data_IF_400729071643
#
_entry.id   IF_400729071643
#
_cell.length_a   1.000
_cell.length_b   1.000
_cell.length_c   1.000
_cell.angle_alpha   90.00
_cell.angle_beta   90.00
_cell.angle_gamma   90.00
#
_symmetry.space_group_name_H-M   'P 1'
#
loop_
_entity.id
_entity.type
_entity.pdbx_description
1 polymer ?
#
# COMPACT_ATOMS: atom_id res chain seq x y z
N UNK A 1 10.34 -3.39 4.71
CA UNK A 1 10.26 -3.62 5.91
C UNK A 1 9.69 -2.77 7.12
N UNK A 2 8.51 -2.08 6.64
CA UNK A 2 7.33 -1.57 7.37
C UNK A 2 6.20 -2.16 7.82
N UNK A 3 5.88 -3.35 6.83
CA UNK A 3 5.00 -3.95 7.19
C UNK A 3 4.19 -5.17 8.19
N UNK A 4 5.30 -4.97 9.04
CA UNK A 4 5.26 -6.01 10.44
C UNK A 4 4.93 -4.71 11.47
N UNK A 5 5.24 -3.91 11.52
CA UNK A 5 5.29 -2.61 12.55
C UNK A 5 3.79 -1.63 11.95
N UNK A 6 3.68 -1.95 11.03
CA UNK A 6 2.10 -0.83 10.15
C UNK A 6 1.09 -1.91 10.78
N UNK A 7 1.34 -3.50 10.84
CA UNK A 7 0.18 -4.33 11.48
C UNK A 7 0.05 -4.66 12.68
N UNK A 8 1.04 -4.46 13.61
CA UNK A 8 1.04 -4.16 15.18
C UNK A 8 0.41 -3.06 15.27
N UNK A 9 0.44 -1.77 14.86
CA UNK A 9 -0.10 -0.30 15.17
C UNK A 9 -1.56 -0.67 14.72
N UNK A 10 -1.85 -1.00 13.35
CA UNK A 10 -2.91 -1.16 12.54
C UNK A 10 -3.84 -2.48 13.83
N UNK A 11 -3.14 -3.09 14.18
CA UNK A 11 -3.96 -4.52 15.27
C UNK A 11 -4.39 -3.73 16.64
N UNK A 12 -3.41 -2.65 16.90
CA UNK A 12 -4.27 -2.53 18.02
C UNK A 12 -5.21 -0.95 17.92
N UNK A 13 -4.73 -0.50 16.72
CA UNK A 13 -6.43 0.65 16.47
C UNK A 13 -7.63 -0.29 15.77
N UNK A 14 -7.56 -1.32 15.09
CA UNK A 14 -7.96 -2.21 14.91
C UNK A 14 -8.75 -3.55 15.46
N UNK A 15 -9.62 -2.76 16.49
CA UNK A 15 -9.61 -3.58 17.74
C UNK A 15 -11.27 -4.56 17.08
N UNK A 16 -11.92 -4.76 16.02
CA UNK A 16 -12.63 -6.29 16.06
C UNK A 16 -12.93 -6.61 14.58
N UNK A 17 -11.85 -6.83 13.31
CA UNK A 17 -12.36 -7.16 12.17
C UNK A 17 -11.05 -7.97 11.55
N UNK A 18 -11.22 -9.41 11.67
CA UNK A 18 -10.77 -10.47 10.71
C UNK A 18 -10.70 -9.65 9.39
N UNK A 19 -9.19 -9.26 8.84
CA UNK A 19 -9.13 -8.20 7.73
C UNK A 19 -9.36 -8.86 6.50
N UNK A 20 -10.40 -8.19 5.47
CA UNK A 20 -10.39 -8.70 4.39
C UNK A 20 -10.16 -7.23 2.97
N UNK A 21 -9.46 -8.01 1.73
CA UNK A 21 -9.17 -7.36 1.01
C UNK A 21 -10.16 -6.19 0.51
N UNK A 22 -9.33 -5.33 -0.10
CA UNK A 22 -10.16 -4.14 -1.11
C UNK A 22 -11.04 -4.45 -1.79
N UNK A 23 -10.80 -5.34 -2.66
CA UNK A 23 -11.59 -6.16 -3.86
C UNK A 23 -13.00 -6.84 -3.02
N UNK A 24 -12.56 -7.28 -2.06
CA UNK A 24 -13.86 -7.83 -1.22
C UNK A 24 -14.91 -6.80 -0.64
N UNK A 25 -14.02 -5.69 0.18
CA UNK A 25 -15.10 -5.24 0.46
C UNK A 25 -15.57 -3.64 -0.28
N UNK A 26 -14.97 -3.78 -0.91
CA UNK A 26 -15.41 -2.60 -2.36
C UNK A 26 -16.05 -3.35 -3.42
N UNK A 27 -15.67 -4.45 -3.58
CA UNK A 27 -16.17 -5.47 -4.58
C UNK A 27 -16.08 -4.82 -6.29
N UNK A 28 -14.59 -4.42 -5.99
CA UNK A 28 -13.76 -4.11 -6.78
C UNK A 28 -13.87 -4.73 -8.34
N UNK A 29 -13.85 -4.75 -9.59
CA UNK A 29 -14.24 -5.43 -10.98
C UNK A 29 -12.62 -5.66 -10.62
N UNK A 30 -12.37 -6.82 -11.73
CA UNK A 30 -11.33 -7.29 -12.34
C UNK A 30 -11.47 -7.71 -13.46
N UNK A 31 -10.23 -6.96 -14.55
CA UNK A 31 -9.41 -6.34 -14.35
C UNK A 31 -10.22 -4.56 -13.69
N UNK A 32 -9.01 -3.57 -13.26
CA UNK A 32 -9.63 -2.76 -12.73
C UNK A 32 -8.60 -1.61 -13.75
N UNK A 33 -9.50 -0.49 -14.51
CA UNK A 33 -9.57 0.51 -15.61
C UNK A 33 -9.99 1.88 -14.76
N UNK A 34 -9.57 3.05 -15.51
CA UNK A 34 -9.66 4.27 -15.21
C UNK A 34 -11.19 4.12 -15.48
N UNK A 35 -12.08 3.68 -16.01
CA UNK A 35 -13.53 4.07 -15.84
C UNK A 35 -14.52 2.99 -15.18
N UNK A 36 -13.69 2.06 -14.65
CA UNK A 36 -14.09 0.68 -13.46
C UNK A 36 -14.74 1.78 -12.66
N UNK A 37 -15.80 0.96 -11.84
CA UNK A 37 -16.82 1.14 -10.90
C UNK A 37 -17.15 0.19 -9.91
N UNK A 38 -17.39 0.22 -8.35
CA UNK A 38 -17.79 -0.22 -7.56
C UNK A 38 -19.02 -1.23 -7.59
N UNK A 39 -19.11 -2.13 -7.21
CA UNK A 39 -20.51 -2.91 -7.33
C UNK A 39 -20.60 -2.75 -5.77
N UNK A 40 -20.84 -2.08 -5.70
CA UNK A 40 -21.63 -1.64 -3.91
C UNK A 40 -22.90 -0.54 -4.31
N UNK A 41 -23.89 -1.13 -4.68
CA UNK A 41 -24.82 -0.45 -4.95
C UNK A 41 -25.20 0.91 -3.40
N UNK A 42 -25.59 2.05 -3.20
CA UNK A 42 -25.14 2.60 -1.59
C UNK A 42 -26.65 2.01 -0.87
N UNK A 43 -27.38 1.61 -1.28
CA UNK A 43 -27.94 1.06 -0.15
C UNK A 43 -28.27 -0.35 -0.25
N UNK A 44 -27.84 -1.33 -0.39
CA UNK A 44 -27.64 -2.29 -0.03
C UNK A 44 -26.26 -2.59 1.21
N UNK A 45 -26.86 -3.86 2.34
CA UNK A 45 -25.99 -3.80 3.53
C UNK A 45 -24.78 -3.55 3.35
N UNK A 46 -23.65 -3.98 2.55
CA UNK A 46 -22.10 -3.73 2.27
C UNK A 46 -22.43 -1.92 2.15
N UNK A 47 -23.24 -1.17 1.77
CA UNK A 47 -23.18 0.28 1.64
C UNK A 47 -23.70 0.97 2.83
N UNK A 48 -24.55 -0.15 3.44
CA UNK A 48 -24.77 0.56 4.51
C UNK A 48 -23.69 0.47 5.98
N UNK A 49 -22.52 -0.97 5.69
CA UNK A 49 -21.79 -1.22 6.94
C UNK A 49 -20.32 0.24 5.91
N UNK A 50 -20.44 0.21 5.18
CA UNK A 50 -19.26 1.28 5.00
C UNK A 50 -19.66 2.85 5.17
N UNK A 51 -21.08 2.88 4.92
CA UNK A 51 -21.52 4.42 5.60
C UNK A 51 -21.22 4.53 6.88
N UNK A 52 -21.21 3.70 7.82
CA UNK A 52 -21.22 3.49 9.51
C UNK A 52 -19.32 3.66 9.66
N UNK A 53 -18.82 2.88 8.98
CA UNK A 53 -17.42 3.17 9.00
C UNK A 53 -16.87 4.53 8.67
N UNK A 54 -15.67 5.06 9.78
CA UNK A 54 -15.43 6.42 9.44
C UNK A 54 -13.77 6.09 9.39
N UNK A 55 -13.01 5.06 9.51
CA UNK A 55 -11.65 4.95 9.24
C UNK A 55 -11.39 3.63 8.69
N UNK A 56 -10.81 3.65 7.72
CA UNK A 56 -10.09 2.80 6.67
C UNK A 56 -8.83 2.74 6.57
N UNK A 57 -7.97 1.84 7.50
CA UNK A 57 -6.49 1.29 6.84
C UNK A 57 -6.61 0.50 6.03
N UNK A 58 -5.33 0.79 5.44
CA UNK A 58 -5.36 -0.01 4.20
C UNK A 58 -3.44 -0.95 4.04
N UNK A 59 -3.28 -1.86 4.50
CA UNK A 59 -2.16 -2.01 4.38
C UNK A 59 -1.59 -2.33 3.38
N UNK A 60 -0.12 -2.43 2.80
CA UNK A 60 0.50 -3.52 1.51
C UNK A 60 0.37 -1.99 0.15
N UNK A 61 -0.17 -0.73 0.40
CA UNK A 61 -0.24 0.49 -0.62
C UNK A 61 0.35 0.39 -2.05
N UNK A 62 1.75 0.22 -1.51
CA UNK A 62 2.65 0.00 -2.71
C UNK A 62 2.06 -0.97 -3.95
N UNK A 63 1.72 -2.01 -3.37
CA UNK A 63 0.91 -3.17 -4.53
C UNK A 63 -0.49 -2.87 -5.32
N UNK A 64 -1.12 -1.49 -4.17
CA UNK A 64 -2.48 -1.28 -4.91
C UNK A 64 -2.09 -0.50 -6.10
N UNK A 65 -2.97 -0.32 -7.31
CA UNK A 65 -3.00 0.42 -8.61
C UNK A 65 -3.69 1.78 -8.30
N UNK A 66 -3.59 2.60 -8.30
CA UNK A 66 -3.89 3.33 -8.58
C UNK A 66 -5.22 3.92 -8.96
N UNK A 67 -5.86 3.21 -9.64
CA UNK A 67 -7.13 3.27 -9.91
C UNK A 67 -8.11 2.30 -9.07
N UNK A 68 -7.86 1.95 -8.22
CA UNK A 68 -8.75 1.00 -6.89
C UNK A 68 -9.05 2.00 -6.39
N UNK A 69 -8.04 3.24 -6.17
CA UNK A 69 -7.83 4.07 -5.40
C UNK A 69 -9.18 5.05 -5.65
N UNK A 70 -8.97 5.50 -7.04
CA UNK A 70 -10.14 6.26 -7.82
C UNK A 70 -11.34 5.72 -7.41
N UNK A 71 -11.68 4.21 -7.56
CA UNK A 71 -13.16 3.54 -7.60
C UNK A 71 -13.49 3.83 -6.60
N UNK A 72 -12.54 3.33 -5.30
CA UNK A 72 -13.12 3.68 -3.91
C UNK A 72 -13.38 4.73 -3.40
N UNK A 73 -12.84 5.98 -3.69
CA UNK A 73 -12.85 7.58 -3.69
C UNK A 73 -14.52 7.69 -4.12
N UNK A 74 -14.71 7.36 -5.65
CA UNK A 74 -16.11 7.50 -6.05
C UNK A 74 -17.18 7.00 -5.39
N UNK A 75 -17.02 5.60 -5.17
CA UNK A 75 -18.08 4.81 -4.34
C UNK A 75 -18.11 5.47 -3.00
N UNK A 76 -17.12 5.86 -2.18
CA UNK A 76 -17.38 6.60 -0.82
C UNK A 76 -18.48 7.68 -0.86
N UNK A 77 -17.97 8.28 -2.19
CA UNK A 77 -18.61 9.66 -2.33
C UNK A 77 -20.11 9.37 -2.77
N UNK A 78 -20.32 8.45 -3.50
CA UNK A 78 -22.02 7.99 -3.67
C UNK A 78 -22.40 7.50 -2.15
N UNK A 79 -21.92 6.29 -1.65
CA UNK A 79 -22.20 5.88 -0.40
C UNK A 79 -22.89 7.60 0.34
N UNK A 80 -21.88 8.09 0.62
CA UNK A 80 -21.68 9.09 2.07
C UNK A 80 -22.89 9.87 0.94
N UNK A 81 -23.33 10.00 -0.37
CA UNK A 81 -23.93 11.30 -0.67
C UNK A 81 -23.14 12.68 -0.68
N UNK A 82 -21.62 12.36 -1.25
CA UNK A 82 -20.62 13.32 -0.54
C UNK A 82 -19.41 14.00 -1.63
N UNK A 83 -19.52 15.37 -1.91
CA UNK A 83 -18.44 15.41 -2.73
C UNK A 83 -16.97 15.59 -2.35
N UNK A 84 -16.79 15.56 -1.06
CA UNK A 84 -15.74 15.42 0.08
C UNK A 84 -15.10 13.96 -0.44
N UNK A 85 -13.59 14.29 -0.33
CA UNK A 85 -12.59 13.16 -0.81
C UNK A 85 -12.90 11.70 0.25
N UNK A 86 -12.94 10.72 -0.30
CA UNK A 86 -13.63 9.76 0.39
C UNK A 86 -15.22 9.66 1.05
N UNK A 87 -15.61 10.38 0.58
CA UNK A 87 -16.97 10.89 1.19
C UNK A 87 -17.11 11.50 2.72
N UNK A 88 -15.94 12.01 2.68
CA UNK A 88 -15.47 12.75 4.49
C UNK A 88 -14.86 11.50 5.41
N UNK A 89 -14.61 10.41 4.86
CA UNK A 89 -13.60 9.32 5.67
C UNK A 89 -12.58 9.51 5.70
N UNK A 90 -11.80 9.37 6.79
CA UNK A 90 -10.02 8.97 6.91
C UNK A 90 -9.56 7.70 6.05
N UNK A 91 -8.57 7.87 5.24
CA UNK A 91 -8.09 7.28 4.69
C UNK A 91 -6.68 7.16 5.39
N UNK A 92 -6.14 5.96 6.38
CA UNK A 92 -5.14 5.41 6.97
C UNK A 92 -3.65 4.47 5.73
N UNK A 93 -3.17 4.99 4.72
CA UNK A 93 -2.56 4.12 3.97
C UNK A 93 -1.23 3.63 4.92
N UNK A 94 -0.96 2.04 4.63
CA UNK A 94 0.62 1.73 5.09
C UNK A 94 1.09 1.12 4.25
N UNK A 95 2.41 1.35 3.98
CA UNK A 95 2.89 0.21 2.86
C UNK A 95 4.27 0.98 2.65
N UNK A 96 5.43 -0.39 2.48
CA UNK A 96 6.60 0.07 1.76
C UNK A 96 6.74 -0.03 0.51
N UNK A 97 6.80 1.30 0.27
CA UNK A 97 7.09 1.46 -1.13
C UNK A 97 8.37 1.08 -2.13
N UNK A 98 9.43 0.64 -0.92
CA UNK A 98 10.46 0.13 -1.32
C UNK A 98 10.57 -1.66 -1.75
N UNK A 99 9.29 -2.22 -1.90
CA UNK A 99 8.64 -3.46 -1.72
C UNK A 99 8.56 -3.93 -3.22
N UNK A 100 7.49 -3.71 -3.19
CA UNK A 100 6.82 -4.22 -4.56
C UNK A 100 5.93 -3.20 -4.72
N UNK A 101 6.03 -2.83 -6.54
CA UNK A 101 4.96 -2.32 -7.89
C UNK A 101 3.35 -2.48 -7.54
N UNK A 102 2.68 -2.04 -7.97
CA UNK A 102 1.48 -2.80 -8.65
C UNK A 102 1.57 -3.74 -9.47
N UNK A 103 1.39 -4.94 -9.28
CA UNK A 103 1.15 -6.16 -10.52
C UNK A 103 0.20 -5.60 -11.91
N UNK A 104 0.94 -5.74 -12.76
CA UNK A 104 0.07 -5.45 -14.28
C UNK A 104 0.24 -5.96 -15.26
N UNK A 105 -0.30 -7.57 -15.32
CA UNK A 105 -0.07 -8.32 -16.29
C UNK A 105 0.35 -7.91 -17.76
N UNK A 106 1.32 -7.83 -18.47
CA UNK A 106 2.32 -7.49 -19.32
C UNK A 106 1.90 -6.21 -19.84
N UNK A 107 2.00 -5.76 -18.69
CA UNK A 107 2.34 -4.03 -18.82
C UNK A 107 3.45 -3.64 -19.09
N UNK A 108 3.87 -2.80 -19.94
CA UNK A 108 5.33 -1.54 -20.03
C UNK A 108 6.12 -1.18 -18.47
N UNK A 109 7.23 -1.09 -18.22
CA UNK A 109 7.48 -0.09 -17.08
C UNK A 109 7.02 1.44 -16.79
N UNK A 110 6.61 1.83 -17.62
CA UNK A 110 6.22 3.14 -17.75
C UNK A 110 4.89 2.77 -17.59
N UNK A 111 3.75 2.22 -17.53
CA UNK A 111 2.15 1.92 -17.30
C UNK A 111 2.60 1.42 -16.09
N UNK A 112 3.50 0.78 -15.55
CA UNK A 112 3.51 -0.05 -14.28
C UNK A 112 3.76 1.45 -13.41
N UNK A 113 4.91 2.38 -13.26
CA UNK A 113 4.77 3.75 -12.71
C UNK A 113 3.75 4.35 -12.73
N UNK A 114 3.37 4.70 -13.71
CA UNK A 114 1.56 5.34 -13.87
C UNK A 114 0.47 4.85 -13.04
N UNK A 115 0.75 3.29 -12.79
CA UNK A 115 -0.46 3.02 -12.07
C UNK A 115 0.52 3.33 -10.32
N UNK A 116 1.17 3.51 -10.20
CA UNK A 116 1.94 3.74 -8.58
C UNK A 116 1.25 4.93 -7.85
N UNK A 117 0.70 4.77 -6.64
CA UNK A 117 0.16 5.75 -5.66
C UNK A 117 0.63 6.85 -5.81
N UNK A 118 2.08 6.72 -5.65
CA UNK A 118 3.12 8.20 -5.94
C UNK A 118 2.98 8.78 -7.24
N UNK A 119 2.59 8.25 -7.67
CA UNK A 119 2.85 9.11 -9.25
C UNK A 119 1.60 9.70 -9.74
N UNK A 120 0.75 9.76 -8.51
CA UNK A 120 -0.88 9.89 -8.84
C UNK A 120 -1.19 11.44 -8.11
N UNK A 121 -2.10 12.31 -8.69
CA UNK A 121 -2.65 13.32 -7.73
C UNK A 121 -3.27 13.27 -6.41
N UNK A 122 -3.58 11.92 -6.51
CA UNK A 122 -4.52 11.57 -5.60
C UNK A 122 -3.38 11.39 -4.24
N UNK A 123 -1.97 11.30 -4.66
CA UNK A 123 -0.71 11.09 -3.66
C UNK A 123 -0.45 12.31 -2.58
N UNK A 124 -0.95 13.43 -3.23
CA UNK A 124 -1.12 14.87 -2.61
C UNK A 124 -2.07 15.08 -2.03
N UNK A 125 -3.18 14.69 -1.44
CA UNK A 125 -3.87 14.42 -0.82
C UNK A 125 -3.62 13.55 0.45
N UNK A 126 -3.01 12.94 0.83
CA UNK A 126 -2.20 12.43 1.80
C UNK A 126 -0.81 13.25 2.45
N UNK A 127 -1.35 13.24 4.11
CA UNK A 127 -0.05 13.76 5.27
C UNK A 127 1.18 12.52 5.35
N UNK A 128 2.02 12.45 4.68
CA UNK A 128 3.04 11.83 4.73
C UNK A 128 3.56 11.44 5.90
N UNK A 129 3.39 10.22 6.70
CA UNK A 129 4.40 10.12 8.16
C UNK A 129 5.05 8.69 7.36
N UNK A 130 6.36 9.05 8.04
CA UNK A 130 7.96 8.05 8.05
C UNK A 130 7.63 7.36 9.53
N UNK A 131 7.45 5.98 9.27
CA UNK A 131 8.33 5.38 10.68
C UNK A 131 10.07 4.95 10.55
N UNK A 132 10.43 5.55 11.75
CA UNK A 132 11.82 5.31 11.74
C UNK A 132 12.10 4.45 12.58
N UNK A 133 11.71 3.37 13.47
CA UNK A 133 11.78 2.61 14.13
C UNK A 133 11.87 1.08 13.83
N UNK A 134 12.81 0.28 13.16
CA UNK A 134 12.85 -0.68 13.15
C UNK A 134 12.15 -1.62 14.48
N UNK A 135 11.09 -2.30 14.12
CA UNK A 135 10.61 -3.10 15.29
C UNK A 135 10.87 -4.71 15.06
N UNK A 136 11.24 -5.10 14.15
CA UNK A 136 11.48 -6.98 13.67
C UNK A 136 13.16 -7.02 14.18
N UNK A 137 13.62 -6.04 13.57
CA UNK A 137 15.26 -6.75 14.15
C UNK A 137 15.50 -6.26 15.67
N UNK A 138 16.15 -7.34 16.31
CA UNK A 138 16.58 -6.86 18.04
C UNK A 138 17.98 -5.79 17.63
N UNK A 139 17.93 -5.46 19.00
CA UNK A 139 18.99 -4.40 19.27
C UNK A 139 20.21 -4.58 19.02
N UNK A 140 20.58 -6.09 19.23
CA UNK A 140 22.21 -6.61 18.06
C UNK A 140 22.15 -6.54 17.17
N UNK A 141 21.34 -6.61 16.12
CA UNK A 141 21.08 -6.41 14.66
C UNK A 141 20.87 -5.68 14.10
N UNK A 142 21.36 -4.29 14.35
CA UNK A 142 21.40 -2.85 13.83
C UNK A 142 22.53 -2.86 12.11
N UNK A 143 23.55 -3.62 12.10
CA UNK A 143 24.02 -4.17 10.91
C UNK A 143 23.38 -5.05 9.96
N UNK A 144 22.73 -5.98 10.41
CA UNK A 144 21.24 -6.71 9.24
C UNK A 144 20.30 -5.37 8.91
N UNK A 145 20.16 -4.76 10.04
CA UNK A 145 18.54 -3.83 9.42
C UNK A 145 19.14 -2.78 8.84
N UNK A 146 20.28 -2.41 8.96
CA UNK A 146 20.77 -1.30 8.13
C UNK A 146 21.92 -1.38 6.47
N UNK A 147 21.87 -3.18 6.36
CA UNK A 147 21.79 -3.92 4.91
C UNK A 147 21.05 -4.05 4.49
N UNK A 148 19.70 -4.52 5.33
CA UNK A 148 18.41 -4.26 4.16
C UNK A 148 17.63 -3.07 4.03
N UNK A 149 18.10 -2.17 4.96
CA UNK A 149 17.19 -0.42 4.52
C UNK A 149 18.24 -0.23 3.07
N UNK A 150 19.99 -0.40 3.51
CA UNK A 150 20.72 0.24 1.88
C UNK A 150 19.84 -1.19 0.70
N UNK A 151 19.61 -2.16 0.60
CA UNK A 151 19.23 -3.24 -0.01
C UNK A 151 17.40 -2.82 -0.38
N UNK A 152 17.03 -2.36 0.08
CA UNK A 152 15.60 -2.34 -0.46
C UNK A 152 15.55 -0.37 -0.88
N UNK A 153 17.04 0.08 -0.75
CA UNK A 153 17.11 1.56 -1.22
C UNK A 153 17.82 1.33 -2.66
N UNK A 154 18.63 0.68 -2.97
CA UNK A 154 19.02 -0.05 -4.26
C UNK A 154 20.39 1.23 -3.71
N UNK A 155 21.31 1.16 -2.79
CA UNK A 155 22.72 1.73 -2.51
C UNK A 155 23.24 0.52 -2.25
N UNK A 156 23.07 -0.98 -2.26
CA UNK A 156 24.01 -2.07 -2.31
C UNK A 156 24.74 -2.08 -3.86
N UNK A 157 26.37 -2.42 -3.50
CA UNK A 157 26.84 -2.40 -4.81
C UNK A 157 27.52 -3.79 -4.66
N UNK A 158 27.60 -4.54 -5.31
CA UNK A 158 28.71 -5.94 -5.55
C UNK A 158 29.94 -5.05 -5.35
N UNK A 159 30.87 -6.27 -4.21
CA UNK A 159 32.22 -5.96 -4.05
C UNK A 159 33.08 -6.44 -5.01
N UNK A 160 32.85 -7.31 -5.75
CA UNK A 160 33.44 -7.69 -7.20
C UNK A 160 33.06 -7.12 -8.57
N UNK A 161 34.25 -6.52 -8.98
CA UNK A 161 34.21 -5.59 -10.07
C UNK A 161 34.24 -6.81 -11.19
N UNK A 162 33.03 -6.63 -12.24
CA UNK A 162 32.39 -7.50 -13.19
C UNK A 162 31.07 -8.00 -13.35
N UNK A 163 30.57 -7.82 -12.25
CA UNK A 163 29.58 -8.81 -11.57
C UNK A 163 28.38 -7.27 -11.85
N UNK A 164 27.02 -7.78 -12.85
CA UNK A 164 26.17 -6.61 -13.33
C UNK A 164 24.99 -6.28 -12.30
N UNK A 165 24.77 -4.90 -12.55
CA UNK A 165 24.16 -4.01 -11.58
C UNK A 165 23.13 -4.48 -10.76
N UNK A 166 22.78 -6.01 -11.15
CA UNK A 166 21.50 -6.34 -10.12
C UNK A 166 21.75 -7.45 -9.29
N UNK A 167 23.28 -7.50 -9.21
CA UNK A 167 24.00 -8.69 -8.61
C UNK A 167 24.34 -8.12 -6.91
N UNK A 168 24.11 -8.28 -5.65
CA UNK A 168 24.35 -7.59 -4.33
C UNK A 168 25.07 -8.77 -3.71
N UNK A 169 25.64 -8.73 -2.61
CA UNK A 169 26.10 -9.59 -1.60
C UNK A 169 25.25 -9.16 -0.74
N UNK A 170 25.56 -10.95 0.05
CA UNK A 170 24.77 -11.55 0.73
C UNK A 170 25.66 -11.12 2.24
N UNK A 171 25.28 -10.87 3.09
CA UNK A 171 26.30 -10.89 4.13
C UNK A 171 26.10 -11.94 4.84
N UNK A 172 27.56 -12.55 5.28
CA UNK A 172 27.76 -13.68 5.64
C UNK A 172 27.33 -14.29 7.36
N UNK A 173 26.69 -13.08 7.88
CA UNK A 173 25.59 -13.31 9.14
C UNK A 173 24.23 -13.68 8.74
N UNK A 174 23.80 -13.69 7.34
CA UNK A 174 22.93 -14.39 7.07
C UNK A 174 23.05 -15.85 6.22
N UNK A 175 23.90 -16.38 5.92
CA UNK A 175 24.12 -17.57 5.68
C UNK A 175 24.62 -18.78 6.83
#
# INVERSE_FOLDING_TARGET
>A
MESISLVRIFRRIQTNTCGKTLHSIFKLPVPLSETSVCNVPPNSDQGNILRRVKVFIINETSMIQVYALKVIDNCLRDIMNSNSIFGGKVIILGGDFRQVLPDITRAPPAAVIDACLKHSSMWDNFHQMQLTQNMRTNANEQDFSRWLLQLGSGFLQSSLDNLSEDTIDIPEACI
#
